data_IF_638963896422
#
_entry.id   IF_638963896422
#
_cell.length_a   1.000
_cell.length_b   1.000
_cell.length_c   1.000
_cell.angle_alpha   90.00
_cell.angle_beta   90.00
_cell.angle_gamma   90.00
#
_symmetry.space_group_name_H-M   'P 1'
#
loop_
_entity.id
_entity.type
_entity.pdbx_description
1 polymer ?
#
# COMPACT_ATOMS: atom_id res chain seq x y z
N UNK A 1 -4.55 17.56 -13.41
CA UNK A 1 -5.55 16.38 -14.03
C UNK A 1 -4.76 15.25 -14.67
N UNK A 2 -5.59 14.08 -14.18
CA UNK A 2 -4.71 12.94 -14.46
C UNK A 2 -5.67 12.20 -15.32
N UNK A 3 -6.51 13.11 -16.08
CA UNK A 3 -7.29 12.55 -17.43
C UNK A 3 -6.82 11.70 -18.52
N UNK A 4 -7.00 10.62 -18.67
CA UNK A 4 -6.22 9.61 -19.54
C UNK A 4 -4.80 9.11 -19.16
N UNK A 5 -4.41 9.68 -17.86
CA UNK A 5 -3.23 8.37 -17.33
C UNK A 5 -3.95 7.27 -16.76
N UNK A 6 -3.71 6.07 -17.13
CA UNK A 6 -4.18 5.11 -15.84
C UNK A 6 -3.79 5.16 -14.70
N UNK A 7 -4.60 4.60 -13.74
CA UNK A 7 -4.45 4.46 -12.39
C UNK A 7 -3.26 3.51 -12.52
N UNK A 8 -2.04 3.73 -11.14
CA UNK A 8 -1.07 3.17 -10.68
C UNK A 8 -1.48 1.80 -9.97
N UNK A 9 -2.86 1.74 -9.62
CA UNK A 9 -3.99 1.35 -8.16
C UNK A 9 -4.72 0.37 -9.38
N UNK A 10 -5.27 -1.02 -8.58
CA UNK A 10 -6.26 -1.67 -8.90
C UNK A 10 -6.46 -2.06 -7.70
N UNK A 11 -7.91 -2.07 -7.26
CA UNK A 11 -8.20 -2.85 -6.19
C UNK A 11 -9.31 -4.14 -6.18
N UNK A 12 -9.70 -4.89 -5.42
CA UNK A 12 -10.39 -6.25 -5.48
C UNK A 12 -10.59 -6.31 -3.93
N UNK A 13 -11.67 -6.94 -3.47
CA UNK A 13 -12.38 -7.19 -2.04
C UNK A 13 -11.69 -8.27 -1.66
N UNK A 14 -11.45 -8.61 -0.69
CA UNK A 14 -10.89 -9.99 0.21
C UNK A 14 -11.78 -10.37 1.06
N UNK A 15 -12.18 -11.67 1.31
CA UNK A 15 -12.60 -12.10 2.56
C UNK A 15 -14.06 -10.76 2.92
N UNK A 16 -14.78 -10.35 2.10
CA UNK A 16 -15.47 -9.46 2.22
C UNK A 16 -15.90 -8.38 2.52
N UNK A 17 -14.21 -7.84 3.85
CA UNK A 17 -13.98 -7.17 4.65
C UNK A 17 -12.91 -6.25 4.30
N UNK A 18 -12.24 -6.69 3.34
CA UNK A 18 -10.71 -6.69 3.06
C UNK A 18 -10.83 -5.66 1.78
N UNK A 19 -9.93 -4.58 1.57
CA UNK A 19 -10.02 -4.16 0.13
C UNK A 19 -8.43 -4.62 0.07
N UNK A 20 -7.71 -4.90 -1.05
CA UNK A 20 -6.19 -5.07 -1.40
C UNK A 20 -5.88 -3.84 -2.52
N UNK A 21 -5.49 -3.05 -2.38
CA UNK A 21 -4.43 -2.05 -3.57
C UNK A 21 -3.67 -2.90 -3.65
N UNK A 22 -3.02 -3.36 -5.73
CA UNK A 22 -2.51 -3.74 -6.16
C UNK A 22 -1.89 -2.43 -6.78
N UNK A 23 -0.25 -2.40 -6.54
CA UNK A 23 0.47 -1.12 -7.15
C UNK A 23 1.27 -1.58 -8.47
N UNK A 24 0.88 -0.75 -9.24
CA UNK A 24 1.66 -1.25 -10.68
C UNK A 24 2.60 -0.43 -10.98
N UNK A 25 3.65 -0.16 -10.56
CA UNK A 25 5.04 0.62 -10.92
C UNK A 25 5.84 -0.49 -10.38
N UNK A 26 6.73 -0.99 -10.97
CA UNK A 26 7.83 -1.81 -10.65
C UNK A 26 9.18 -0.60 -10.07
N UNK A 27 9.56 0.58 -10.04
CA UNK A 27 10.52 1.35 -10.16
C UNK A 27 9.88 2.58 -9.20
N UNK A 28 10.14 2.67 -8.04
CA UNK A 28 9.23 4.08 -7.32
C UNK A 28 10.20 4.58 -6.91
N UNK A 29 10.66 5.19 -7.55
CA UNK A 29 11.83 5.86 -6.81
C UNK A 29 11.90 7.58 -7.35
N UNK A 30 11.24 7.76 -8.68
CA UNK A 30 10.85 9.55 -9.23
C UNK A 30 9.66 10.25 -8.69
N UNK A 31 10.20 11.39 -8.05
CA UNK A 31 9.13 12.19 -7.58
C UNK A 31 7.73 12.18 -8.02
N UNK A 32 7.41 12.47 -9.24
CA UNK A 32 6.53 12.44 -9.81
C UNK A 32 5.67 11.27 -9.75
N UNK A 33 6.29 10.14 -9.78
CA UNK A 33 5.76 9.07 -9.87
C UNK A 33 5.05 8.63 -8.49
N UNK A 34 6.05 9.10 -7.15
CA UNK A 34 5.66 8.88 -6.15
C UNK A 34 4.58 9.73 -6.07
N UNK A 35 4.35 10.88 -6.05
CA UNK A 35 3.10 11.92 -5.81
C UNK A 35 1.72 11.29 -6.58
N UNK A 36 1.71 11.05 -7.76
CA UNK A 36 0.89 9.78 -8.69
C UNK A 36 0.24 9.24 -7.73
N UNK A 37 1.30 7.79 -7.42
CA UNK A 37 0.93 6.91 -6.62
C UNK A 37 0.23 7.34 -5.27
N UNK A 38 0.59 8.32 -4.64
CA UNK A 38 -0.16 8.60 -3.52
C UNK A 38 -1.38 9.09 -3.81
N UNK A 39 -1.76 10.20 -5.13
CA UNK A 39 -2.89 10.23 -5.23
C UNK A 39 -3.62 9.25 -5.49
N UNK A 40 -3.38 8.28 -6.62
CA UNK A 40 -3.95 6.88 -6.82
C UNK A 40 -4.52 6.33 -5.75
N UNK A 41 -3.64 6.19 -4.62
CA UNK A 41 -4.15 5.35 -3.38
C UNK A 41 -5.35 5.89 -2.58
N UNK A 42 -4.89 7.35 -2.35
CA UNK A 42 -6.10 7.95 -1.44
C UNK A 42 -7.42 8.10 -1.97
N UNK A 43 -7.31 7.74 -3.74
CA UNK A 43 -8.87 7.88 -4.45
C UNK A 43 -9.32 6.75 -4.29
N UNK A 44 -8.89 5.40 -4.56
CA UNK A 44 -8.77 4.37 -3.93
C UNK A 44 -9.26 3.78 -3.14
N UNK A 45 -8.35 4.58 -1.83
CA UNK A 45 -9.30 4.43 -0.44
C UNK A 45 -10.64 4.99 -0.03
N UNK A 46 -10.73 6.58 -0.79
CA UNK A 46 -12.02 7.21 -0.72
C UNK A 46 -12.77 6.63 -1.39
N UNK A 47 -12.47 5.91 -2.45
CA UNK A 47 -14.03 5.48 -2.86
C UNK A 47 -14.36 3.92 -2.40
N UNK A 48 -13.84 3.13 -1.44
CA UNK A 48 -14.52 2.13 -1.20
C UNK A 48 -15.03 2.64 0.08
N UNK A 49 -15.70 1.45 0.81
CA UNK A 49 -16.60 1.12 1.91
C UNK A 49 -15.84 0.21 3.16
N UNK A 50 -14.19 -0.11 2.47
CA UNK A 50 -13.54 -1.18 3.70
C UNK A 50 -12.73 -0.77 4.79
N UNK A 51 -12.75 -1.30 5.76
CA UNK A 51 -12.40 -0.86 6.91
C UNK A 51 -10.60 -1.00 7.15
N UNK A 52 -10.12 -1.91 6.21
CA UNK A 52 -8.92 -2.66 6.01
C UNK A 52 -8.42 -2.61 4.70
N UNK A 53 -7.09 -2.40 4.53
CA UNK A 53 -6.87 -2.54 3.53
C UNK A 53 -5.28 -3.32 3.67
N UNK A 54 -4.60 -3.79 2.51
CA UNK A 54 -3.71 -4.82 1.90
C UNK A 54 -3.06 -3.84 0.77
N UNK A 55 -1.94 -3.25 1.14
CA UNK A 55 -1.35 -2.74 -0.70
C UNK A 55 -0.30 -3.93 -1.13
N UNK A 56 -0.57 -4.32 -1.99
CA UNK A 56 0.25 -5.61 -2.46
C UNK A 56 1.68 -5.12 -3.42
N UNK A 57 2.38 -4.44 -2.57
CA UNK A 57 3.50 -4.43 -3.66
C UNK A 57 4.57 -5.32 -4.05
N UNK A 58 4.06 -6.32 -4.43
CA UNK A 58 4.40 -7.79 -5.32
C UNK A 58 5.22 -7.35 -6.66
N UNK A 59 4.58 -6.32 -7.09
CA UNK A 59 5.03 -5.89 -8.36
C UNK A 59 6.36 -4.56 -8.02
N UNK A 60 6.51 -4.13 -7.14
CA UNK A 60 7.37 -3.32 -7.01
C UNK A 60 8.68 -3.97 -6.61
N UNK A 61 10.39 -3.26 -7.35
CA UNK A 61 11.05 -3.93 -7.14
C UNK A 61 12.00 -2.80 -6.43
N UNK A 62 11.79 -1.39 -6.86
CA UNK A 62 12.96 -0.45 -6.36
C UNK A 62 12.06 0.22 -5.40
N UNK A 63 12.16 1.18 -4.39
CA UNK A 63 11.49 2.29 -3.90
C UNK A 63 12.51 2.90 -2.92
N UNK A 64 12.65 4.36 -3.10
CA UNK A 64 13.05 5.40 -2.34
C UNK A 64 12.79 5.43 -0.65
N UNK A 65 13.33 6.38 -0.06
CA UNK A 65 13.00 6.62 1.68
C UNK A 65 11.83 7.84 0.89
N UNK A 66 11.87 8.63 0.04
CA UNK A 66 10.44 8.95 -0.13
C UNK A 66 9.23 8.78 -0.53
N UNK A 67 9.42 7.28 -1.29
CA UNK A 67 8.42 6.21 -1.46
C UNK A 67 7.81 5.89 0.15
N UNK A 68 8.72 5.62 0.75
CA UNK A 68 8.25 5.14 1.89
C UNK A 68 7.58 5.97 3.18
N UNK A 69 8.25 7.03 3.20
CA UNK A 69 7.29 8.13 3.66
C UNK A 69 5.87 8.59 2.99
N UNK A 70 5.89 7.99 1.71
CA UNK A 70 4.76 8.38 1.33
C UNK A 70 3.55 6.93 1.82
N UNK A 71 4.11 6.24 1.58
CA UNK A 71 3.37 4.96 2.33
C UNK A 71 3.49 5.35 3.86
N UNK A 72 4.16 5.81 4.96
CA UNK A 72 3.33 5.76 6.36
C UNK A 72 2.58 7.22 6.46
N UNK A 73 2.86 8.09 5.56
CA UNK A 73 1.58 9.23 5.37
C UNK A 73 0.06 8.29 4.78
N UNK A 74 -0.07 7.50 3.81
CA UNK A 74 -1.18 6.69 4.04
C UNK A 74 -1.69 5.80 4.89
N UNK A 75 -0.48 5.03 5.46
CA UNK A 75 -1.04 4.55 6.78
C UNK A 75 -1.53 5.57 8.02
N UNK A 76 -1.18 6.64 8.21
CA UNK A 76 -1.57 8.04 9.01
C UNK A 76 -3.18 8.35 8.39
N UNK A 77 -2.92 8.73 7.38
CA UNK A 77 -4.89 8.92 6.46
C UNK A 77 -5.60 7.71 7.20
N UNK A 78 -5.41 6.22 6.64
CA UNK A 78 -6.61 5.32 6.99
C UNK A 78 -6.14 5.45 8.62
N UNK A 79 -5.26 5.24 9.39
CA UNK A 79 -5.72 5.44 11.33
C UNK A 79 -6.21 6.85 11.52
N UNK A 80 -6.01 7.72 11.18
CA UNK A 80 -6.77 8.81 11.29
C UNK A 80 -9.15 8.48 11.00
N UNK A 81 -9.14 8.15 10.43
CA UNK A 81 -9.83 7.52 9.86
C UNK A 81 -10.48 6.17 10.43
N UNK A 82 -10.01 5.49 11.45
CA UNK A 82 -10.27 3.79 12.26
C UNK A 82 -9.76 3.06 11.20
N UNK A 83 -9.44 3.22 9.97
CA UNK A 83 -8.79 2.44 9.61
C UNK A 83 -7.51 1.51 9.56
N UNK A 84 -7.37 0.06 9.17
CA UNK A 84 -6.35 -0.58 9.16
C UNK A 84 -5.88 -0.56 8.00
N UNK A 85 -4.02 -0.54 7.82
CA UNK A 85 -3.68 -0.94 6.41
C UNK A 85 -2.30 -2.63 6.90
N UNK A 86 -1.98 -3.05 6.29
CA UNK A 86 -0.89 -3.94 5.85
C UNK A 86 -0.33 -3.74 4.94
N UNK A 87 0.86 -4.13 4.92
CA UNK A 87 1.94 -4.16 3.48
C UNK A 87 2.01 -5.64 3.09
N UNK A 88 1.91 -6.21 2.15
CA UNK A 88 2.29 -7.47 1.39
C UNK A 88 3.22 -7.08 0.62
N UNK A 89 3.95 -8.70 0.63
CA UNK A 89 4.64 -8.95 -0.85
C UNK A 89 5.92 -8.16 -1.24
N UNK A 90 6.03 -7.37 -0.21
CA UNK A 90 7.79 -6.69 -0.61
C UNK A 90 9.05 -8.28 -0.31
N UNK A 91 9.74 -7.35 -1.25
CA UNK A 91 10.96 -8.49 -1.33
C UNK A 91 11.77 -8.12 -2.37
N UNK A 92 13.05 -8.80 -1.82
CA UNK A 92 14.30 -7.78 -2.55
C UNK A 92 14.85 -6.25 -1.87
N UNK A 93 14.89 -5.13 -2.60
CA UNK A 93 14.89 -4.28 -2.26
C UNK A 93 14.30 -3.52 -1.75
N UNK A 94 12.98 -3.56 -1.92
CA UNK A 94 11.75 -3.40 -0.72
C UNK A 94 11.93 -3.84 0.77
N UNK A 95 11.74 -5.02 0.15
CA UNK A 95 11.82 -5.88 1.60
C UNK A 95 13.11 -5.18 2.45
N UNK A 96 14.28 -4.83 2.39
CA UNK A 96 15.64 -4.35 2.94
C UNK A 96 15.23 -2.91 2.97
N UNK A 97 14.58 -2.10 2.52
CA UNK A 97 14.32 -0.02 2.84
C UNK A 97 13.43 -0.69 3.85
N UNK A 98 12.14 -1.80 4.10
CA UNK A 98 11.31 -1.44 4.91
C UNK A 98 11.93 -2.37 6.47
N UNK A 99 12.98 -2.99 6.24
CA UNK A 99 13.67 -3.80 7.55
C UNK A 99 14.60 -2.93 8.41
N UNK A 100 15.28 -1.68 6.79
CA UNK A 100 16.49 -0.51 7.85
C UNK A 100 15.22 0.28 8.46
N UNK A 101 14.04 0.69 7.66
CA UNK A 101 13.03 1.56 8.36
C UNK A 101 12.28 1.10 9.62
N UNK A 102 12.84 -0.35 9.95
CA UNK A 102 11.84 -0.46 10.79
C UNK A 102 10.05 -0.62 10.76
N UNK A 103 9.84 -0.70 9.82
CA UNK A 103 8.17 -0.31 9.04
C UNK A 103 7.31 -1.22 10.14
N UNK A 104 7.93 -2.89 10.45
CA UNK A 104 6.98 -3.68 10.55
C UNK A 104 6.65 -3.06 12.51
N UNK A 105 7.74 -1.90 12.97
CA UNK A 105 6.81 -1.91 14.10
C UNK A 105 5.74 -0.64 14.27
N UNK A 106 5.40 -0.09 13.17
CA UNK A 106 4.46 1.01 12.90
C UNK A 106 3.54 0.28 12.21
N UNK A 107 3.09 -0.82 11.34
CA UNK A 107 2.27 -1.46 10.97
C UNK A 107 2.71 -3.10 9.79
N UNK A 108 1.51 -3.69 9.94
CA UNK A 108 2.13 -5.15 9.71
C UNK A 108 2.89 -5.18 8.04
N UNK A 109 4.00 -6.08 8.50
CA UNK A 109 4.65 -6.16 7.04
C UNK A 109 4.52 -7.55 6.75
N UNK A 110 3.49 -8.16 5.61
CA UNK A 110 3.44 -9.38 5.82
C UNK A 110 4.21 -10.27 4.30
N UNK A 111 4.93 -11.39 3.89
CA UNK A 111 5.62 -11.91 2.87
C UNK A 111 4.17 -11.96 1.50
N UNK A 112 2.76 -12.18 2.04
CA UNK A 112 1.83 -12.73 0.96
C UNK A 112 0.98 -11.53 1.50
N UNK A 113 -0.05 -11.49 0.28
CA UNK A 113 -1.02 -10.93 0.48
C UNK A 113 -2.87 -11.48 0.94
N UNK A 114 -2.02 -12.90 0.94
CA UNK A 114 -3.08 -13.69 2.13
C UNK A 114 -2.95 -14.04 3.40
N UNK A 115 -1.43 -13.67 4.13
CA UNK A 115 -1.30 -13.39 5.09
C UNK A 115 -2.04 -12.53 5.65
N UNK A 116 -1.72 -11.06 4.91
CA UNK A 116 -1.68 -9.90 5.28
C UNK A 116 -3.80 -10.09 5.46
N UNK A 117 -4.03 -10.17 4.69
CA UNK A 117 -6.18 -10.23 4.43
C UNK A 117 -6.22 -11.19 5.77
N UNK A 118 -5.53 -12.61 5.90
CA UNK A 118 -5.73 -12.88 7.37
C UNK A 118 -5.67 -12.00 8.72
N UNK A 119 -4.52 -11.33 8.61
CA UNK A 119 -3.90 -10.28 9.65
C UNK A 119 -5.50 -9.32 10.28
N UNK A 120 -6.17 -8.81 9.13
CA UNK A 120 -6.90 -7.83 9.32
C UNK A 120 -8.08 -8.11 9.24
N UNK A 121 -8.17 -9.46 8.88
CA UNK A 121 -9.68 -10.43 8.46
C UNK A 121 -10.30 -9.70 10.19
N UNK A 122 -11.94 -9.47 10.04
CA UNK A 122 -12.45 -9.08 11.63
C UNK A 122 -12.53 -10.66 12.36
N UNK A 123 -12.41 -10.46 13.43
CA UNK A 123 -13.12 -11.67 14.52
C UNK A 123 -14.27 -12.21 14.38
#
# INVERSE_FOLDING_TARGET
MNAGRPSLVSSRRERGAVEVLTVHADDVTEADLIGCLGVDLRRAIDAGAADAFVLDLSGVRFLTSAALGMFINIHAHLADRGCRLALAGAAGNVARVFKQARLEELLPVCPTVGEAVDILRPC
#
